data_IF_901737923829
#
_entry.id   IF_901737923829
#
_cell.length_a   1.000
_cell.length_b   1.000
_cell.length_c   1.000
_cell.angle_alpha   90.00
_cell.angle_beta   90.00
_cell.angle_gamma   90.00
#
_symmetry.space_group_name_H-M   'P 1'
#
loop_
_entity.id
_entity.type
_entity.pdbx_description
1 polymer ?
#
# COMPACT_ATOMS: atom_id res chain seq x y z
N UNK A 1 -5.07 6.63 32.79
CA UNK A 1 -5.55 7.02 31.10
C UNK A 1 -5.45 5.96 30.36
N UNK A 2 -3.86 5.33 30.03
CA UNK A 2 -3.92 3.71 29.52
C UNK A 2 -4.49 2.63 29.36
N UNK A 3 -5.29 2.24 30.64
CA UNK A 3 -6.31 1.62 30.90
C UNK A 3 -7.58 1.72 29.77
N UNK A 4 -7.80 3.57 30.19
CA UNK A 4 -8.95 4.22 29.28
C UNK A 4 -9.21 3.45 27.91
N UNK A 5 -8.10 4.22 27.28
CA UNK A 5 -7.56 4.12 25.77
C UNK A 5 -7.34 2.62 25.72
N UNK A 6 -7.11 1.52 25.91
CA UNK A 6 -7.11 0.24 25.88
C UNK A 6 -8.76 -0.54 25.56
N UNK A 7 -9.46 -0.30 26.29
CA UNK A 7 -10.54 -0.40 26.71
C UNK A 7 -11.46 0.18 24.81
N UNK A 8 -11.39 1.94 24.76
CA UNK A 8 -11.84 2.65 23.57
C UNK A 8 -11.68 1.59 22.53
N UNK A 9 -10.05 1.29 22.35
CA UNK A 9 -9.64 0.89 21.40
C UNK A 9 -10.84 -0.74 21.40
N UNK A 10 -10.30 -1.56 22.08
CA UNK A 10 -10.59 -3.35 21.99
C UNK A 10 -12.22 -2.73 21.43
N UNK A 11 -13.25 -1.86 22.57
CA UNK A 11 -14.85 -1.62 21.84
C UNK A 11 -15.14 -0.78 20.51
N UNK A 12 -14.03 -0.58 19.93
CA UNK A 12 -14.03 0.18 18.55
C UNK A 12 -14.87 1.74 18.73
N UNK A 13 -14.57 2.10 20.32
CA UNK A 13 -15.50 3.48 20.67
C UNK A 13 -14.40 4.57 20.33
N UNK A 14 -13.42 4.53 19.60
CA UNK A 14 -12.53 5.71 19.54
C UNK A 14 -13.02 7.08 19.36
N UNK A 15 -14.11 7.61 18.99
CA UNK A 15 -14.86 8.38 18.30
C UNK A 15 -15.38 9.24 20.01
N UNK A 16 -15.68 8.40 20.79
CA UNK A 16 -15.73 8.37 22.10
C UNK A 16 -14.86 9.37 22.92
N UNK A 17 -13.82 8.30 22.93
CA UNK A 17 -12.53 8.24 23.50
C UNK A 17 -11.81 10.01 22.92
N UNK A 18 -11.69 10.28 21.39
CA UNK A 18 -11.22 11.30 21.12
C UNK A 18 -12.03 12.74 21.40
N UNK A 19 -13.72 12.46 21.80
CA UNK A 19 -14.12 13.48 22.19
C UNK A 19 -14.01 13.46 23.48
N UNK A 20 -13.83 12.70 24.51
CA UNK A 20 -13.68 12.61 26.02
C UNK A 20 -12.23 13.51 26.08
N UNK A 21 -11.25 13.33 25.53
CA UNK A 21 -9.84 13.82 25.43
C UNK A 21 -9.67 14.97 25.15
N UNK A 22 -10.50 15.43 23.95
CA UNK A 22 -10.34 17.05 23.67
C UNK A 22 -11.42 17.41 24.70
N UNK A 23 -11.79 16.98 25.56
CA UNK A 23 -12.54 17.78 27.15
C UNK A 23 -11.59 18.20 27.79
N UNK A 24 -10.70 16.78 27.94
CA UNK A 24 -9.40 16.63 29.11
C UNK A 24 -8.17 18.16 28.58
N UNK A 25 -8.06 17.86 27.36
CA UNK A 25 -7.10 18.74 26.70
C UNK A 25 -7.06 20.00 27.01
N UNK A 26 -8.65 20.46 26.80
CA UNK A 26 -8.59 21.85 27.65
C UNK A 26 -8.12 22.09 29.18
N UNK A 27 -7.92 21.14 29.94
CA UNK A 27 -7.20 21.25 31.01
C UNK A 27 -5.63 20.98 31.13
N UNK A 28 -5.12 20.30 29.93
CA UNK A 28 -3.88 20.18 30.01
C UNK A 28 -3.36 19.95 28.39
N UNK A 29 -2.01 20.90 28.01
CA UNK A 29 -1.88 20.98 27.05
C UNK A 29 -0.88 19.88 26.69
N UNK A 30 -0.56 18.79 27.59
CA UNK A 30 0.65 17.49 26.96
C UNK A 30 0.00 16.45 26.71
N UNK A 31 -0.79 16.31 26.12
CA UNK A 31 -1.42 14.66 25.83
C UNK A 31 -1.35 15.18 23.91
N UNK A 32 -0.68 15.52 23.41
CA UNK A 32 -0.91 16.21 22.11
C UNK A 32 0.23 15.07 21.11
N UNK A 33 0.14 14.00 21.98
CA UNK A 33 1.01 12.60 21.30
C UNK A 33 -0.01 11.60 20.76
N UNK A 34 -1.56 11.73 21.17
CA UNK A 34 -2.17 10.60 21.02
C UNK A 34 -3.23 10.91 20.02
N UNK A 35 -3.62 11.21 19.37
CA UNK A 35 -4.41 11.98 18.49
C UNK A 35 -4.49 11.11 17.38
N UNK A 36 -3.31 11.59 16.76
CA UNK A 36 -2.83 10.92 15.43
C UNK A 36 -2.55 8.95 15.59
N UNK A 37 -2.17 8.77 16.47
CA UNK A 37 -1.29 6.99 17.00
C UNK A 37 -2.73 6.42 17.30
N UNK A 38 -3.59 7.19 17.91
CA UNK A 38 -4.73 6.92 18.58
C UNK A 38 -5.47 6.22 17.34
N UNK A 39 -5.80 7.10 16.01
CA UNK A 39 -6.62 6.97 15.24
C UNK A 39 -5.62 5.71 14.37
N UNK A 40 -4.59 5.97 14.13
CA UNK A 40 -4.02 4.78 13.74
C UNK A 40 -4.01 3.58 14.30
N UNK A 41 -3.48 3.38 15.39
CA UNK A 41 -3.45 2.24 16.23
C UNK A 41 -4.17 1.16 16.21
N UNK A 42 -5.78 1.45 16.28
CA UNK A 42 -7.19 1.38 16.08
C UNK A 42 -7.59 1.04 14.97
N UNK A 43 -7.00 1.87 13.79
CA UNK A 43 -7.47 1.12 12.22
C UNK A 43 -6.67 -0.22 12.39
N UNK A 44 -5.25 -0.12 12.61
CA UNK A 44 -4.37 -1.15 12.65
C UNK A 44 -4.98 -2.36 13.27
N UNK A 45 -5.11 -2.14 14.52
CA UNK A 45 -5.38 -3.14 14.98
C UNK A 45 -6.61 -4.09 14.26
N UNK A 46 -7.71 -3.20 13.91
CA UNK A 46 -9.10 -3.67 12.88
C UNK A 46 -8.50 -4.98 11.29
N UNK A 47 -6.88 -4.29 11.52
CA UNK A 47 -6.14 -4.73 10.16
C UNK A 47 -6.04 -6.08 10.62
N UNK A 48 -5.15 -6.04 11.82
CA UNK A 48 -4.80 -7.23 12.89
C UNK A 48 -5.75 -8.33 12.95
N UNK A 49 -6.98 -7.78 13.15
CA UNK A 49 -8.09 -8.88 13.54
C UNK A 49 -8.80 -9.08 12.41
N UNK A 50 -8.42 -9.06 10.81
CA UNK A 50 -9.45 -8.87 9.76
C UNK A 50 -10.40 -8.37 9.33
N UNK A 51 -10.68 -7.23 10.40
CA UNK A 51 -12.10 -6.82 10.19
C UNK A 51 -11.34 -5.76 8.91
N UNK A 52 -11.71 -6.06 7.87
CA UNK A 52 -10.40 -4.98 6.73
C UNK A 52 -11.43 -3.46 5.96
N UNK A 53 -13.10 -3.86 6.65
CA UNK A 53 -13.79 -2.60 6.39
C UNK A 53 -13.49 -1.65 7.05
N UNK A 54 -13.66 -1.86 8.05
CA UNK A 54 -13.26 -0.86 9.89
C UNK A 54 -12.24 -0.40 9.39
N UNK A 55 -11.34 -1.09 9.08
CA UNK A 55 -9.45 -1.03 9.02
C UNK A 55 -9.46 -0.11 7.70
N UNK A 56 -10.04 0.12 6.90
CA UNK A 56 -9.85 1.01 5.76
C UNK A 56 -10.65 1.94 5.89
N UNK A 57 -11.77 1.86 6.60
CA UNK A 57 -12.56 3.22 6.93
C UNK A 57 -11.71 4.36 7.65
N UNK A 58 -10.93 3.48 8.87
CA UNK A 58 -10.16 4.01 9.97
C UNK A 58 -8.85 4.53 9.32
N UNK A 59 -8.46 3.95 8.31
CA UNK A 59 -6.98 4.17 7.95
C UNK A 59 -7.42 5.27 6.64
N UNK A 60 -8.34 5.16 5.85
CA UNK A 60 -8.85 6.61 5.35
C UNK A 60 -9.08 7.57 5.73
N UNK A 61 -9.65 7.34 6.92
CA UNK A 61 -9.69 8.65 8.13
C UNK A 61 -8.77 9.21 8.61
N UNK A 62 -7.37 8.42 8.81
CA UNK A 62 -6.16 8.89 9.33
C UNK A 62 -5.31 9.64 8.10
N UNK A 63 -5.50 8.99 6.89
CA UNK A 63 -4.77 9.70 5.47
C UNK A 63 -4.95 10.97 5.08
N UNK A 64 -6.36 11.14 5.02
CA UNK A 64 -7.04 12.54 4.89
C UNK A 64 -7.03 13.45 6.11
N UNK A 65 -6.88 13.05 7.53
CA UNK A 65 -7.02 14.06 8.43
C UNK A 65 -4.97 14.29 9.26
N UNK A 66 -4.54 13.27 8.86
CA UNK A 66 -2.93 13.80 9.46
C UNK A 66 -2.27 13.95 8.32
N UNK A 67 -1.90 12.80 7.29
CA UNK A 67 -1.35 13.32 6.18
C UNK A 67 -1.22 14.36 4.64
N UNK A 68 0.30 14.49 4.71
CA UNK A 68 1.25 13.89 4.39
C UNK A 68 2.19 14.37 6.12
N UNK A 69 1.77 14.66 7.28
CA UNK A 69 2.51 15.26 8.26
C UNK A 69 2.40 14.26 9.49
N UNK A 70 1.41 12.96 9.53
CA UNK A 70 1.24 12.04 10.17
C UNK A 70 2.26 10.92 10.08
N UNK A 71 2.75 10.74 11.39
CA UNK A 71 4.06 9.87 11.54
C UNK A 71 3.74 8.31 10.90
N UNK A 72 2.31 8.21 10.69
CA UNK A 72 2.07 6.42 10.35
C UNK A 72 1.76 6.82 8.74
N UNK A 73 1.90 7.67 7.92
CA UNK A 73 1.05 7.58 6.60
C UNK A 73 1.51 6.27 5.79
N UNK A 74 2.72 6.40 5.94
CA UNK A 74 3.39 5.45 4.64
C UNK A 74 2.61 4.20 5.01
N UNK A 75 2.64 3.69 6.09
CA UNK A 75 1.74 2.47 6.93
C UNK A 75 0.49 2.64 6.96
N UNK A 76 0.04 3.59 7.57
CA UNK A 76 -1.30 3.62 6.91
C UNK A 76 -2.03 3.51 5.33
N UNK A 77 -1.26 4.26 4.20
CA UNK A 77 -1.49 3.85 3.20
C UNK A 77 -1.40 2.39 3.07
N UNK A 78 -0.10 1.99 3.19
CA UNK A 78 0.42 0.07 3.01
C UNK A 78 -1.40 -0.63 3.25
N UNK A 79 -1.43 -0.01 4.81
CA UNK A 79 -2.60 -1.08 5.58
C UNK A 79 -3.89 -0.51 4.86
N UNK A 80 -4.05 0.36 3.89
CA UNK A 80 -5.08 0.60 3.44
C UNK A 80 -5.44 -0.29 2.48
N UNK A 81 -4.10 -0.30 1.59
CA UNK A 81 -4.75 -0.89 0.05
C UNK A 81 -4.62 -2.06 0.31
N UNK A 82 -4.26 -3.28 1.43
CA UNK A 82 -4.03 -4.35 1.77
C UNK A 82 -5.68 -4.61 1.97
N UNK A 83 -6.41 -3.48 3.33
CA UNK A 83 -7.88 -3.47 3.60
C UNK A 83 -8.32 -3.92 2.24
N UNK A 84 -8.39 -2.97 1.66
CA UNK A 84 -9.23 -2.93 0.55
C UNK A 84 -8.82 -3.85 -0.75
N UNK A 85 -7.70 -4.70 -0.84
CA UNK A 85 -7.16 -5.76 -1.86
C UNK A 85 -8.16 -6.87 -1.27
N UNK A 86 -7.63 -7.06 0.07
CA UNK A 86 -8.49 -7.94 1.12
C UNK A 86 -10.15 -8.13 0.64
N UNK A 87 -10.53 -6.65 0.58
CA UNK A 87 -11.99 -6.97 0.56
C UNK A 87 -12.51 -7.01 -1.16
N UNK A 88 -11.69 -7.39 -2.07
CA UNK A 88 -11.76 -7.39 -3.82
C UNK A 88 -11.84 -6.18 -4.10
N UNK A 89 -12.08 -4.97 -3.45
CA UNK A 89 -12.32 -3.90 -4.02
C UNK A 89 -11.04 -3.06 -4.65
N UNK A 90 -10.73 -3.75 -6.16
CA UNK A 90 -9.78 -3.74 -7.11
C UNK A 90 -9.15 -2.48 -7.22
N UNK A 91 -10.16 -1.34 -7.45
CA UNK A 91 -10.21 -0.33 -7.84
C UNK A 91 -9.74 0.51 -6.89
N UNK A 92 -10.30 0.31 -5.85
CA UNK A 92 -9.66 0.95 -4.80
C UNK A 92 -8.12 0.94 -4.13
N UNK A 93 -8.37 -0.67 -4.36
CA UNK A 93 -6.31 -1.18 -3.77
C UNK A 93 -5.82 -0.62 -5.01
N UNK A 94 -6.00 -0.39 -6.41
CA UNK A 94 -5.30 -0.05 -7.28
C UNK A 94 -4.59 1.60 -7.07
N UNK A 95 -5.95 2.36 -6.42
CA UNK A 95 -5.54 3.91 -6.32
C UNK A 95 -4.80 4.08 -5.00
N UNK A 96 -5.14 3.02 -3.85
CA UNK A 96 -4.38 3.07 -2.65
C UNK A 96 -2.45 2.79 -2.84
N UNK A 97 -2.73 1.89 -3.51
CA UNK A 97 -1.11 1.19 -3.53
C UNK A 97 -0.58 2.14 -4.89
N UNK A 98 -1.21 2.80 -5.60
CA UNK A 98 -0.52 3.91 -6.41
C UNK A 98 0.22 4.92 -5.63
N UNK A 99 -1.35 5.62 -4.83
CA UNK A 99 -0.46 6.74 -4.62
C UNK A 99 0.71 6.41 -3.07
N UNK A 100 0.80 5.25 -2.62
CA UNK A 100 1.74 4.47 -1.92
C UNK A 100 3.17 4.45 -2.93
N UNK A 101 3.23 3.83 -3.96
CA UNK A 101 4.39 3.87 -4.55
C UNK A 101 4.97 5.18 -4.92
N UNK A 102 4.02 5.72 -4.93
CA UNK A 102 4.28 7.56 -5.15
C UNK A 102 5.26 8.30 -3.73
N UNK A 103 5.25 7.60 -2.52
CA UNK A 103 5.78 8.13 -1.39
C UNK A 103 7.44 7.77 -1.75
N UNK A 104 8.17 8.74 -1.51
CA UNK A 104 9.73 8.97 -1.22
C UNK A 104 10.18 8.18 -0.23
N UNK A 105 11.27 6.94 -0.50
CA UNK A 105 11.62 6.49 0.61
C UNK A 105 11.07 4.97 1.24
N UNK A 106 9.58 4.55 0.57
CA UNK A 106 8.80 3.60 0.54
C UNK A 106 9.49 2.22 0.47
N UNK A 107 9.38 1.65 2.18
CA UNK A 107 10.06 0.15 1.81
C UNK A 107 8.88 -0.73 1.51
N UNK A 108 7.71 -0.51 0.87
CA UNK A 108 6.79 -1.43 0.31
C UNK A 108 6.87 -1.07 -1.09
N UNK A 109 7.29 -0.29 -1.57
CA UNK A 109 8.00 0.00 -3.39
C UNK A 109 7.35 -1.24 -4.02
N UNK A 110 8.47 -2.33 -3.33
CA UNK A 110 7.87 -3.63 -4.48
C UNK A 110 6.26 -4.10 -4.54
N UNK A 111 6.15 -4.57 -3.23
CA UNK A 111 4.71 -5.14 -3.42
C UNK A 111 3.76 -3.84 -3.83
N UNK A 112 3.76 -2.47 -3.79
CA UNK A 112 2.74 -1.80 -4.56
C UNK A 112 2.70 -1.62 -6.26
N UNK A 113 4.17 -1.86 -6.29
CA UNK A 113 4.37 -2.05 -8.05
C UNK A 113 4.06 -3.60 -8.12
N UNK A 114 3.96 -4.34 -7.82
CA UNK A 114 3.36 -5.92 -8.39
C UNK A 114 2.23 -5.64 -8.01
N UNK A 115 1.65 -5.22 -6.88
CA UNK A 115 -0.17 -5.13 -6.66
C UNK A 115 -0.59 -4.18 -7.96
N UNK A 116 -0.04 -3.02 -7.83
CA UNK A 116 -0.68 -2.17 -9.36
C UNK A 116 -0.70 -2.80 -10.38
N UNK A 117 0.43 -3.54 -10.73
CA UNK A 117 0.67 -3.84 -12.36
C UNK A 117 -0.04 -4.96 -12.52
N UNK A 118 0.02 -6.28 -11.23
CA UNK A 118 -1.49 -7.22 -11.68
C UNK A 118 -2.40 -7.15 -11.55
N UNK A 119 -3.06 -6.11 -11.08
CA UNK A 119 -4.52 -5.81 -10.76
C UNK A 119 -5.17 -5.23 -12.10
N UNK A 120 -3.88 -4.25 -12.71
CA UNK A 120 -4.16 -3.14 -13.93
C UNK A 120 -4.22 -4.06 -15.19
N UNK A 121 -3.49 -5.38 -15.04
CA UNK A 121 -3.44 -6.33 -16.32
C UNK A 121 -4.30 -7.05 -16.04
N UNK A 122 -5.19 -7.74 -15.18
CA UNK A 122 -6.02 -8.34 -14.79
C UNK A 122 -7.39 -7.79 -15.90
N UNK A 123 -7.43 -6.29 -14.90
CA UNK A 123 -8.05 -5.13 -15.66
C UNK A 123 -8.00 -4.51 -17.05
N UNK A 124 -7.24 -5.57 -17.89
CA UNK A 124 -6.58 -5.24 -19.67
C UNK A 124 -6.51 -3.85 -19.53
N UNK A 125 -5.91 -3.42 -18.40
CA UNK A 125 -5.76 -1.54 -18.46
C UNK A 125 -3.24 -1.74 -18.84
N UNK A 126 -3.56 -2.59 -19.72
CA UNK A 126 -1.99 -3.25 -19.92
C UNK A 126 -1.11 -2.07 -19.56
N UNK A 127 -1.47 -0.80 -20.29
CA UNK A 127 -0.45 0.20 -20.15
C UNK A 127 0.09 0.81 -19.36
N UNK A 128 -1.17 0.77 -18.05
CA UNK A 128 -0.93 1.04 -16.54
C UNK A 128 0.07 0.46 -16.00
N UNK A 129 -0.73 -1.19 -16.46
CA UNK A 129 0.28 -2.57 -15.74
C UNK A 129 1.82 -2.53 -16.34
N UNK A 130 1.97 -2.05 -17.65
CA UNK A 130 3.24 -1.82 -18.03
C UNK A 130 4.33 -1.17 -17.32
N UNK A 131 3.92 0.30 -16.89
CA UNK A 131 4.20 1.33 -16.36
C UNK A 131 4.91 1.05 -14.75
N UNK A 132 3.98 0.29 -14.37
CA UNK A 132 3.74 -0.35 -12.65
C UNK A 132 5.29 -1.85 -12.75
N UNK A 133 5.36 -2.48 -13.89
CA UNK A 133 6.30 -3.56 -14.28
C UNK A 133 7.38 -2.94 -14.63
N UNK A 134 7.86 -1.87 -15.12
CA UNK A 134 9.07 -1.07 -15.32
C UNK A 134 9.90 -0.60 -14.19
N UNK A 135 8.76 -0.02 -13.11
CA UNK A 135 9.18 0.76 -11.99
C UNK A 135 9.54 -0.83 -11.22
N UNK A 136 8.71 -1.51 -11.23
CA UNK A 136 9.09 -3.05 -10.37
C UNK A 136 10.16 -3.31 -10.61
N UNK A 137 11.05 -3.24 -11.81
CA UNK A 137 11.84 -3.41 -12.70
C UNK A 137 13.42 -2.58 -12.06
N UNK A 138 13.07 -1.59 -12.17
CA UNK A 138 13.82 -0.65 -11.19
C UNK A 138 14.74 -0.91 -10.12
N UNK A 139 13.68 -0.89 -9.11
CA UNK A 139 13.64 -1.14 -7.65
C UNK A 139 14.02 -2.34 -7.00
N UNK A 140 13.67 -3.43 -8.24
CA UNK A 140 13.96 -4.85 -7.77
C UNK A 140 15.23 -5.16 -6.80
N UNK A 141 14.70 -5.53 -5.54
CA UNK A 141 15.77 -6.17 -4.44
C UNK A 141 16.38 -7.69 -5.03
N UNK A 142 15.76 -8.15 -5.42
CA UNK A 142 16.28 -9.65 -6.29
C UNK A 142 16.51 -9.60 -7.58
N UNK A 143 16.80 -11.01 -8.00
CA UNK A 143 17.18 -11.73 -9.02
C UNK A 143 15.42 -11.84 -9.14
N UNK A 144 14.82 -12.84 -8.48
CA UNK A 144 13.49 -13.20 -9.16
C UNK A 144 12.66 -11.96 -9.70
N UNK A 145 12.26 -10.72 -8.63
CA UNK A 145 11.59 -9.88 -8.55
C UNK A 145 11.79 -9.11 -9.82
N UNK A 146 12.77 -8.81 -9.95
CA UNK A 146 13.70 -8.70 -11.52
C UNK A 146 12.53 -9.38 -12.78
N UNK A 147 13.27 -10.77 -12.71
CA UNK A 147 12.19 -11.66 -13.60
C UNK A 147 10.82 -11.57 -13.47
N UNK A 148 10.31 -10.99 -12.38
CA UNK A 148 8.62 -11.21 -12.21
C UNK A 148 8.49 -9.93 -13.09
N UNK A 149 9.32 -8.65 -13.13
CA UNK A 149 8.99 -7.67 -13.49
C UNK A 149 9.03 -7.52 -15.14
N UNK A 150 10.12 -8.35 -15.44
CA UNK A 150 10.56 -8.49 -17.23
C UNK A 150 9.53 -9.55 -17.76
N UNK A 151 9.12 -10.34 -17.35
CA UNK A 151 7.97 -11.64 -17.68
C UNK A 151 6.61 -10.81 -17.42
N UNK A 152 6.31 -9.48 -16.57
CA UNK A 152 5.07 -8.27 -16.54
C UNK A 152 5.03 -7.41 -17.86
N UNK A 153 6.64 -7.18 -17.91
CA UNK A 153 6.86 -6.16 -19.10
C UNK A 153 6.59 -7.33 -20.38
N UNK A 154 7.21 -8.06 -20.32
CA UNK A 154 6.98 -8.59 -21.83
C UNK A 154 5.10 -8.91 -22.15
N UNK A 155 4.42 -9.40 -21.09
CA UNK A 155 2.86 -9.82 -21.35
C UNK A 155 2.40 -8.93 -21.81
N UNK A 156 2.61 -7.89 -21.38
CA UNK A 156 2.29 -6.30 -21.56
C UNK A 156 2.38 -5.51 -22.89
N UNK A 157 3.85 -5.71 -23.12
CA UNK A 157 4.16 -5.19 -24.19
C UNK A 157 3.26 -6.08 -25.78
N UNK A 158 3.61 -7.58 -25.60
CA UNK A 158 2.41 -8.29 -26.09
C UNK A 158 1.27 -8.01 -26.53
N UNK A 159 0.25 -7.52 -25.31
CA UNK A 159 -0.86 -6.84 -25.68
C UNK A 159 -1.30 -5.57 -26.05
N UNK A 160 -0.48 -4.53 -25.73
CA UNK A 160 -0.38 -3.40 -26.73
C UNK A 160 0.22 -3.70 -27.77
N UNK A 161 0.87 -4.45 -28.27
CA UNK A 161 1.80 -4.46 -29.61
C UNK A 161 2.66 -4.22 -30.28
N UNK A 162 3.28 -3.79 -28.86
CA UNK A 162 4.58 -3.16 -29.11
C UNK A 162 5.85 -4.43 -29.13
N UNK A 163 6.21 -4.70 -30.39
CA UNK A 163 7.27 -5.53 -30.93
C UNK A 163 8.47 -5.49 -30.25
N UNK A 164 8.83 -3.89 -30.57
CA UNK A 164 10.19 -3.63 -30.18
C UNK A 164 10.37 -4.45 -29.04
N UNK A 165 9.60 -3.69 -27.81
CA UNK A 165 9.87 -3.81 -26.45
C UNK A 165 9.86 -5.58 -26.14
N UNK A 166 9.06 -6.19 -26.44
CA UNK A 166 8.97 -7.88 -26.92
C UNK A 166 10.06 -7.90 -27.19
N UNK A 167 11.08 -7.96 -28.33
CA UNK A 167 11.92 -8.30 -28.76
C UNK A 167 12.81 -8.56 -27.67
N UNK A 168 13.06 -6.93 -27.09
CA UNK A 168 13.83 -6.67 -26.25
C UNK A 168 14.23 -6.89 -24.79
N UNK A 169 12.94 -7.24 -24.36
CA UNK A 169 13.06 -7.27 -22.92
C UNK A 169 12.86 -9.44 -22.95
N UNK A 170 12.32 -10.31 -23.72
CA UNK A 170 13.02 -11.72 -24.57
C UNK A 170 14.44 -11.72 -24.82
N UNK A 171 15.32 -10.76 -25.07
CA UNK A 171 16.49 -11.10 -25.39
C UNK A 171 17.60 -11.01 -23.91
N UNK A 172 17.02 -9.93 -22.62
CA UNK A 172 17.36 -9.92 -21.97
C UNK A 172 17.08 -11.15 -20.88
N UNK A 173 15.65 -11.58 -21.14
CA UNK A 173 15.39 -12.70 -20.14
C UNK A 173 16.33 -14.00 -20.67
N UNK A 174 16.44 -14.53 -21.45
CA UNK A 174 17.84 -15.31 -22.07
C UNK A 174 19.01 -15.07 -22.04
N UNK A 175 19.17 -13.77 -21.48
CA UNK A 175 20.29 -13.35 -21.27
C UNK A 175 20.39 -13.80 -19.78
N UNK A 176 19.38 -13.50 -18.84
CA UNK A 176 19.77 -13.63 -17.53
C UNK A 176 19.38 -15.34 -17.47
N UNK A 177 18.93 -15.99 -17.85
CA UNK A 177 18.96 -17.38 -17.98
C UNK A 177 19.89 -18.24 -18.34
N UNK A 178 20.63 -17.98 -19.22
CA UNK A 178 22.00 -18.50 -19.23
C UNK A 178 23.34 -18.01 -18.60
N UNK A 179 23.24 -17.18 -17.82
CA UNK A 179 24.10 -16.88 -16.08
C UNK A 179 23.57 -17.73 -15.17
N UNK A 180 22.56 -17.75 -15.29
CA UNK A 180 22.39 -19.08 -14.11
C UNK A 180 22.62 -20.15 -13.98
N UNK A 181 23.07 -20.98 -15.46
CA UNK A 181 23.09 -22.16 -15.31
C UNK A 181 25.15 -22.63 -15.34
N UNK A 182 25.42 -21.08 -15.67
CA UNK A 182 27.02 -21.58 -15.18
C UNK A 182 27.19 -21.39 -13.48
#
# INVERSE_FOLDING_TARGET
LEGLEQVYVETNQINDYLAYTKTLNKINMQAATSEDSLVYVTAELQYMMGNYEQAAAGLTTYLTSFCPGGRYCMTAQYYAANSYYRLKQYDAAIDQYSALADMAGNPYMEEACIRVAELSYDKKEYRTSLYYFQRLQEVASSSSIRTTAMLGILRCSQNIGDKTSVIETASSLLAVNSLAED
#
